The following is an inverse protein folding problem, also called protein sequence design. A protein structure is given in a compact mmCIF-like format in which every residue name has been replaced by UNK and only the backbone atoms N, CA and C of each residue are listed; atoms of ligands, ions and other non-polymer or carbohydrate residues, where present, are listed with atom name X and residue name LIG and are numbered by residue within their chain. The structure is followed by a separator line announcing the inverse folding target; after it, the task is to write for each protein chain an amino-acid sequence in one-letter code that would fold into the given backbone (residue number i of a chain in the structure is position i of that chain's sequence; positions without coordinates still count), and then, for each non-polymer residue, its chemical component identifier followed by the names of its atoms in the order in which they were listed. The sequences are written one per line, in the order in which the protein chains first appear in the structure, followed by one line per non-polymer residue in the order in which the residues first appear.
data_IF_756478173880
#
_entry.id   IF_756478173880
#
_cell.length_a   1.000
_cell.length_b   1.000
_cell.length_c   1.000
_cell.angle_alpha   90.00
_cell.angle_beta   90.00
_cell.angle_gamma   90.00
#
_symmetry.space_group_name_H-M   'P 1'
#
loop_
_entity.id
_entity.type
_entity.pdbx_description
1 polymer ?
#
# COMPACT_ATOMS: atom_id res chain seq x y z
N UNK A 1 13.20 -1.90 20.61
CA UNK A 1 11.97 -1.52 19.37
C UNK A 1 10.79 -2.04 19.60
N UNK A 2 10.11 -2.11 20.38
CA UNK A 2 8.19 -2.06 20.79
C UNK A 2 7.88 -2.63 19.36
N UNK A 3 7.42 -4.40 19.10
CA UNK A 3 6.80 -4.60 17.57
C UNK A 3 5.39 -3.54 17.75
N UNK A 4 5.60 -3.27 16.39
CA UNK A 4 4.03 -2.26 16.66
C UNK A 4 2.74 -3.13 16.81
N UNK A 5 1.66 -2.36 16.40
CA UNK A 5 0.30 -3.05 16.66
C UNK A 5 -0.26 -3.36 14.90
N UNK A 6 -0.03 -4.16 14.62
CA UNK A 6 -1.32 -4.20 13.36
C UNK A 6 -2.31 -3.65 12.70
N UNK A 7 -2.90 -3.10 12.85
CA UNK A 7 -4.22 -3.22 12.16
C UNK A 7 -4.79 -3.90 11.53
N UNK A 8 -4.09 -3.64 10.01
CA UNK A 8 -4.41 -4.38 9.03
C UNK A 8 -3.67 -4.90 8.29
N UNK A 9 -4.35 -6.29 7.38
CA UNK A 9 -3.53 -6.65 6.55
C UNK A 9 -4.19 -6.77 4.80
N UNK A 10 -3.72 -6.50 3.69
CA UNK A 10 -4.72 -6.92 2.60
C UNK A 10 -3.50 -7.72 1.23
N UNK A 11 -3.77 -8.61 0.99
CA UNK A 11 -3.22 -9.01 -0.36
C UNK A 11 -3.93 -8.28 -1.70
N UNK A 12 -3.63 -7.63 -2.10
CA UNK A 12 -3.77 -6.69 -3.48
C UNK A 12 -3.57 -7.92 -4.57
N UNK A 13 -4.48 -8.14 -5.44
CA UNK A 13 -3.66 -9.04 -6.99
C UNK A 13 -3.92 -8.26 -7.70
N UNK A 14 -3.11 -8.25 -8.86
CA UNK A 14 -3.05 -7.83 -10.09
C UNK A 14 -3.95 -8.20 -11.03
N UNK A 15 -4.41 -7.43 -11.71
CA UNK A 15 -6.14 -7.47 -12.46
C UNK A 15 -5.11 -7.83 -13.89
N UNK A 16 -5.41 -8.91 -14.58
CA UNK A 16 -4.69 -9.59 -15.89
C UNK A 16 -5.77 -8.65 -17.05
N UNK A 17 -7.01 -7.98 -16.29
CA UNK A 17 -7.32 -7.45 -17.43
C UNK A 17 -7.16 -5.60 -17.72
N UNK A 18 -6.55 -5.58 -16.41
CA UNK A 18 -6.08 -4.03 -16.23
C UNK A 18 -5.20 -3.53 -18.26
N UNK A 19 -5.77 -2.39 -17.91
CA UNK A 19 -5.64 -1.87 -19.20
C UNK A 19 -4.24 -0.76 -19.57
N UNK A 20 -4.01 0.26 -19.52
CA UNK A 20 -2.85 0.58 -19.23
C UNK A 20 -2.05 1.38 -18.25
N UNK A 21 -3.01 1.12 -17.03
CA UNK A 21 -2.95 1.90 -16.01
C UNK A 21 -2.57 -0.38 -14.89
N UNK A 22 -1.89 -0.37 -14.23
CA UNK A 22 -2.20 -1.82 -13.33
C UNK A 22 -2.50 -1.67 -12.55
N UNK A 23 -4.03 -2.33 -12.81
CA UNK A 23 -4.86 -2.50 -11.51
C UNK A 23 -4.67 -3.51 -10.61
N UNK A 24 -4.92 -3.15 -9.07
CA UNK A 24 -4.95 -3.92 -8.22
C UNK A 24 -6.25 -4.32 -6.83
N UNK A 25 -6.48 -5.41 -6.70
CA UNK A 25 -7.50 -5.43 -6.13
C UNK A 25 -7.49 -6.46 -4.89
N UNK A 26 -8.22 -5.82 -3.95
CA UNK A 26 -8.18 -6.78 -2.74
C UNK A 26 -8.78 -7.83 -2.43
N UNK A 27 -7.87 -9.29 -2.20
CA UNK A 27 -8.51 -10.61 -2.46
C UNK A 27 -8.91 -10.84 -1.43
N UNK A 28 -7.77 -11.07 -0.69
CA UNK A 28 -7.52 -11.34 0.96
C UNK A 28 -7.29 -10.78 1.88
N UNK A 29 -7.99 -10.15 3.02
CA UNK A 29 -7.59 -9.11 3.98
C UNK A 29 -7.63 -9.63 5.70
N UNK A 30 -7.34 -9.34 6.01
CA UNK A 30 -7.31 -9.52 7.87
C UNK A 30 -7.13 -8.56 8.87
N UNK A 31 -7.98 -8.20 9.82
CA UNK A 31 -7.67 -7.25 10.77
C UNK A 31 -9.40 -6.12 10.79
N UNK A 32 -9.28 -5.00 10.68
CA UNK A 32 -9.65 -4.01 10.14
C UNK A 32 -9.59 -2.68 10.39
N UNK A 33 -9.51 -2.15 8.88
CA UNK A 33 -9.16 -0.57 8.43
C UNK A 33 -10.50 0.26 8.18
N UNK A 34 -11.10 0.65 9.44
CA UNK A 34 -12.29 1.37 8.94
C UNK A 34 -12.11 2.23 7.44
N UNK A 35 -11.25 3.02 7.25
CA UNK A 35 -11.47 3.90 5.97
C UNK A 35 -11.37 3.11 4.47
N UNK A 36 -10.93 1.73 4.74
CA UNK A 36 -11.10 1.27 3.00
C UNK A 36 -12.21 0.99 2.62
N UNK A 37 -13.50 0.50 3.80
CA UNK A 37 -14.36 0.45 3.61
C UNK A 37 -15.60 1.73 2.58
N UNK A 38 -14.65 3.35 2.67
CA UNK A 38 -14.88 3.84 1.48
C UNK A 38 -14.69 4.24 0.24
N UNK A 39 -13.63 3.05 0.10
CA UNK A 39 -12.87 2.67 -1.20
C UNK A 39 -13.70 1.70 -2.20
N UNK A 40 -14.71 1.41 -1.48
CA UNK A 40 -15.30 -0.01 -1.77
C UNK A 40 -15.92 0.26 -2.99
N UNK A 41 -16.30 -0.69 -4.49
CA UNK A 41 -16.74 -0.18 -5.65
C UNK A 41 -17.71 -0.68 -5.51
N UNK A 42 -18.63 -0.80 -6.64
CA UNK A 42 -19.87 -1.05 -6.87
C UNK A 42 -19.75 -2.57 -7.18
N UNK A 43 -18.41 -3.33 -7.11
CA UNK A 43 -18.31 -4.54 -7.52
C UNK A 43 -18.38 -5.06 -6.25
N UNK A 44 -18.15 -4.67 -4.87
CA UNK A 44 -17.91 -4.62 -3.51
C UNK A 44 -16.14 -5.08 -2.92
N UNK A 45 -15.49 -4.86 -4.25
CA UNK A 45 -13.93 -4.63 -3.85
C UNK A 45 -13.65 -3.45 -4.00
N UNK A 46 -12.21 -3.48 -3.03
CA UNK A 46 -11.56 -2.11 -2.95
C UNK A 46 -10.37 -1.95 -4.00
N UNK A 47 -10.45 -1.55 -4.96
CA UNK A 47 -9.06 -1.23 -5.60
C UNK A 47 -8.31 0.11 -6.20
N UNK A 48 -6.39 -0.47 -6.32
CA UNK A 48 -5.95 0.76 -6.63
C UNK A 48 -5.26 0.53 -7.95
N UNK A 49 -4.74 1.78 -8.48
CA UNK A 49 -4.16 1.56 -9.25
C UNK A 49 -2.27 2.22 -8.80
N UNK A 50 -1.67 1.10 -9.49
CA UNK A 50 -0.21 1.81 -9.62
C UNK A 50 0.06 2.84 -10.38
N UNK A 51 0.77 3.60 -10.31
CA UNK A 51 0.36 4.81 -11.02
C UNK A 51 2.14 5.56 -10.51
N UNK A 52 3.20 5.99 -12.29
CA UNK A 52 3.67 6.96 -11.65
C UNK A 52 3.10 8.07 -10.76
N UNK A 53 4.41 8.88 -9.82
CA UNK A 53 3.86 10.05 -9.34
C UNK A 53 4.01 11.06 -10.48
N UNK A 54 3.48 12.27 -10.59
CA UNK A 54 3.12 13.06 -11.60
C UNK A 54 4.49 14.34 -11.45
N UNK A 55 5.71 14.05 -10.61
CA UNK A 55 6.76 14.65 -11.03
C UNK A 55 7.62 13.90 -10.54
N UNK A 56 8.87 13.97 -11.23
CA UNK A 56 10.20 13.54 -10.64
C UNK A 56 11.25 13.50 -11.98
N UNK A 57 12.61 14.13 -11.77
CA UNK A 57 13.90 14.10 -12.69
C UNK A 57 14.64 13.02 -12.59
N UNK A 58 15.69 12.59 -13.06
CA UNK A 58 16.04 11.77 -13.92
C UNK A 58 16.85 10.28 -13.08
N UNK A 59 15.94 9.89 -12.57
CA UNK A 59 16.76 8.80 -12.07
C UNK A 59 16.02 7.59 -11.72
N UNK A 60 14.41 7.64 -11.43
CA UNK A 60 13.29 6.67 -11.32
C UNK A 60 12.14 7.04 -11.19
N UNK A 61 11.11 6.81 -11.72
CA UNK A 61 9.79 7.18 -11.49
C UNK A 61 9.14 6.84 -10.09
N UNK A 62 8.73 7.58 -9.34
CA UNK A 62 8.90 7.12 -8.10
C UNK A 62 7.30 7.03 -8.37
N UNK A 63 6.53 5.90 -7.48
CA UNK A 63 5.42 5.15 -7.28
C UNK A 63 4.35 5.66 -6.68
N UNK A 64 3.45 5.61 -6.81
CA UNK A 64 1.79 5.73 -6.11
C UNK A 64 1.07 4.85 -5.99
N UNK A 65 -0.08 4.34 -5.49
CA UNK A 65 -1.70 3.88 -5.05
C UNK A 65 -2.31 4.91 -4.92
N UNK A 66 -2.95 5.16 -6.29
CA UNK A 66 -4.59 5.52 -6.52
C UNK A 66 -5.82 4.61 -6.29
N UNK A 67 -6.37 5.36 -4.99
CA UNK A 67 -7.84 4.43 -4.72
C UNK A 67 -8.86 5.32 -5.54
N UNK A 68 -10.11 4.25 -5.58
CA UNK A 68 -11.61 5.35 -6.35
C UNK A 68 -11.71 6.68 -5.65
N UNK A 69 -11.96 7.76 -6.57
CA UNK A 69 -12.44 9.10 -6.38
C UNK A 69 -11.49 9.58 -6.98
N UNK A 70 -9.84 8.77 -7.11
CA UNK A 70 -9.02 9.69 -7.51
C UNK A 70 -8.12 10.12 -6.12
N UNK A 71 -8.21 9.39 -5.26
CA UNK A 71 -7.70 9.36 -3.79
C UNK A 71 -6.16 8.82 -3.75
N UNK A 72 -5.06 9.95 -3.84
CA UNK A 72 -3.86 9.36 -3.32
C UNK A 72 -3.84 8.60 -2.19
N UNK A 73 -3.87 7.36 -2.14
CA UNK A 73 -3.95 6.51 -1.06
C UNK A 73 -2.33 6.99 -0.36
N UNK A 74 -1.56 6.60 -1.18
CA UNK A 74 -0.18 6.52 -0.79
C UNK A 74 0.80 6.43 -1.51
N UNK A 75 2.34 7.25 -1.13
CA UNK A 75 3.24 6.76 -2.13
C UNK A 75 3.98 5.89 -1.82
N UNK A 76 4.64 4.94 -2.47
CA UNK A 76 5.66 3.90 -2.44
C UNK A 76 6.90 4.17 -2.61
N UNK A 77 7.20 4.34 -0.73
CA UNK A 77 8.87 5.04 -0.50
C UNK A 77 9.81 3.55 -0.96
N UNK A 78 11.13 3.81 -1.23
CA UNK A 78 11.86 2.69 -1.80
C UNK A 78 11.55 1.48 -2.42
N UNK A 79 10.09 1.73 -3.11
CA UNK A 79 9.71 0.84 -4.47
C UNK A 79 10.67 0.05 -5.09
N UNK A 80 11.62 1.31 -5.96
CA UNK A 80 12.99 1.49 -6.38
C UNK A 80 14.06 1.55 -5.65
N UNK A 81 15.07 1.25 -5.94
CA UNK A 81 16.29 1.25 -5.26
C UNK A 81 17.44 1.05 -6.48
N UNK A 82 18.20 2.21 -6.44
CA UNK A 82 19.43 2.29 -7.93
C UNK A 82 18.28 1.49 -9.16
N UNK A 83 17.38 1.82 -9.22
CA UNK A 83 16.47 1.90 -10.60
C UNK A 83 16.13 0.47 -10.66
N UNK A 84 15.94 -0.52 -9.47
CA UNK A 84 15.54 -1.63 -9.44
C UNK A 84 14.03 -1.91 -8.50
N UNK A 85 13.75 -2.97 -8.86
CA UNK A 85 12.65 -2.88 -7.28
C UNK A 85 13.14 -3.63 -6.74
N UNK A 86 12.45 -3.01 -5.67
CA UNK A 86 13.43 -3.40 -4.20
C UNK A 86 12.53 -4.46 -3.62
N UNK A 87 10.89 -4.52 -3.98
CA UNK A 87 10.57 -5.87 -3.26
C UNK A 87 9.74 -5.46 -2.31
N UNK A 88 10.17 -4.31 -1.63
CA UNK A 88 9.75 -3.53 -0.50
C UNK A 88 9.13 -2.04 -0.77
N UNK A 89 8.22 -1.51 0.02
CA UNK A 89 7.76 -0.36 0.14
C UNK A 89 7.80 0.18 1.23
N UNK A 90 7.56 1.36 1.72
CA UNK A 90 6.96 2.04 3.00
C UNK A 90 5.63 3.42 2.43
N UNK A 91 5.23 3.24 3.19
CA UNK A 91 4.12 4.63 3.02
C UNK A 91 3.44 5.13 4.13
N UNK A 92 2.41 6.45 3.98
CA UNK A 92 1.59 6.86 5.22
C UNK A 92 0.93 7.51 4.31
N UNK A 93 -0.61 7.41 5.10
CA UNK A 93 -1.55 8.36 4.94
C UNK A 93 -2.21 10.03 4.52
N UNK A 94 -2.67 10.32 3.58
CA UNK A 94 -2.51 11.62 3.38
C UNK A 94 -2.81 12.76 4.64
N UNK A 95 -2.17 13.47 5.14
CA UNK A 95 -2.08 14.36 6.46
C UNK A 95 -3.08 15.81 6.58
N UNK A 96 -3.88 15.85 5.60
CA UNK A 96 -4.86 16.83 5.18
C UNK A 96 -6.10 16.32 5.75
N UNK A 97 -7.43 17.43 6.39
CA UNK A 97 -8.63 16.93 6.36
C UNK A 97 -9.43 16.32 5.00
N UNK A 98 -8.68 17.39 4.15
CA UNK A 98 -9.83 17.21 3.07
C UNK A 98 -8.21 17.24 1.72
N UNK A 99 -9.13 16.24 0.40
CA UNK A 99 -8.44 16.09 -0.62
C UNK A 99 -8.61 16.95 -1.82
N UNK A 100 -8.18 16.37 -2.79
CA UNK A 100 -8.75 16.99 -4.07
C UNK A 100 -8.91 18.71 -4.06
N UNK A 101 -9.29 19.07 -5.04
CA UNK A 101 -9.86 20.64 -5.93
C UNK A 101 -11.31 20.84 -5.09
N UNK A 102 -11.83 19.95 -5.17
CA UNK A 102 -13.47 19.96 -4.35
C UNK A 102 -13.52 19.57 -3.04
N UNK A 103 -12.36 19.79 -2.06
CA UNK A 103 -12.61 19.62 -0.88
C UNK A 103 -13.05 18.97 0.06
N UNK A 104 -12.75 17.35 -0.77
CA UNK A 104 -13.73 16.14 -0.33
C UNK A 104 -12.95 16.13 1.06
N UNK A 105 -13.98 15.53 1.80
CA UNK A 105 -13.22 14.79 3.33
C UNK A 105 -12.15 13.68 3.07
N UNK A 106 -11.22 13.68 3.73
CA UNK A 106 -10.08 12.13 3.98
C UNK A 106 -10.31 11.73 4.67
N UNK A 107 -10.65 10.31 4.05
CA UNK A 107 -11.43 9.29 4.89
C UNK A 107 -10.18 8.86 5.67
N UNK A 108 -9.05 9.43 5.14
CA UNK A 108 -7.66 8.53 5.98
C UNK A 108 -6.95 9.60 7.28
N UNK A 109 -8.13 10.61 7.42
CA UNK A 109 -7.54 11.71 8.13
C UNK A 109 -7.36 11.47 9.88
N UNK A 110 -8.46 10.47 9.97
CA UNK A 110 -8.08 9.92 11.40
C UNK A 110 -7.09 8.96 11.64
N UNK A 111 -6.64 8.31 10.70
CA UNK A 111 -5.57 7.62 10.84
C UNK A 111 -4.43 7.89 10.41
N UNK A 112 -4.12 9.38 10.32
CA UNK A 112 -2.87 10.05 9.37
C UNK A 112 -1.58 9.77 10.17
N UNK A 113 -1.33 9.15 11.46
CA UNK A 113 -0.22 8.88 11.74
C UNK A 113 0.20 7.45 11.95
N UNK A 114 -0.51 6.44 11.18
CA UNK A 114 -0.98 5.28 10.39
C UNK A 114 0.46 5.19 9.24
N UNK A 115 1.53 4.27 9.89
CA UNK A 115 2.46 3.73 8.97
C UNK A 115 1.81 2.65 8.08
N UNK A 116 2.17 2.43 6.69
CA UNK A 116 2.17 1.17 5.20
C UNK A 116 3.65 0.97 5.35
N UNK A 117 3.54 -0.55 5.69
CA UNK A 117 4.41 -1.58 4.78
C UNK A 117 4.05 -1.93 3.58
N UNK A 118 4.86 -2.61 2.77
CA UNK A 118 4.39 -3.50 1.40
C UNK A 118 5.35 -4.06 0.95
N UNK A 119 4.92 -5.20 1.03
CA UNK A 119 5.82 -6.20 0.25
C UNK A 119 5.46 -6.83 -1.43
N UNK A 120 6.34 -6.52 -2.52
CA UNK A 120 6.16 -6.40 -3.92
C UNK A 120 6.41 -8.17 -4.41
N UNK A 121 5.44 -8.91 -4.73
CA UNK A 121 5.96 -10.03 -5.19
C UNK A 121 5.42 -10.83 -6.35
N UNK A 122 6.71 -11.51 -7.19
CA UNK A 122 6.49 -11.87 -8.55
C UNK A 122 6.62 -10.88 -9.71
N UNK A 123 7.42 -10.51 -10.57
CA UNK A 123 6.91 -9.08 -11.47
C UNK A 123 7.23 -10.12 -12.96
N UNK A 124 5.64 -9.15 -13.18
CA UNK A 124 5.13 -9.64 -14.54
C UNK A 124 6.04 -9.61 -15.89
N UNK A 125 6.82 -8.13 -15.97
CA UNK A 125 7.94 -7.47 -16.91
C UNK A 125 8.83 -7.10 -16.51
N UNK A 126 9.69 -6.42 -17.35
CA UNK A 126 11.17 -5.87 -16.88
C UNK A 126 10.42 -4.25 -15.90
N UNK A 127 9.68 -3.90 -16.45
CA UNK A 127 9.34 -2.43 -15.61
C UNK A 127 8.86 -2.82 -14.12
N UNK A 128 8.57 -3.62 -13.77
CA UNK A 128 8.98 -3.87 -12.23
C UNK A 128 7.45 -4.03 -11.60
N UNK A 129 6.38 -4.29 -12.69
CA UNK A 129 5.11 -4.51 -12.11
C UNK A 129 4.82 -5.62 -11.00
N UNK A 130 4.61 -6.16 -10.20
CA UNK A 130 4.20 -7.20 -9.39
C UNK A 130 2.85 -7.50 -8.97
N UNK A 131 3.14 -9.18 -9.31
CA UNK A 131 1.71 -9.56 -9.30
C UNK A 131 0.64 -9.77 -8.27
N UNK A 132 1.08 -8.99 -7.16
CA UNK A 132 0.86 -9.12 -5.77
C UNK A 132 1.60 -8.42 -5.16
N UNK A 133 0.63 -7.05 -4.44
CA UNK A 133 1.26 -6.50 -3.32
C UNK A 133 0.24 -6.69 -1.92
N UNK A 134 1.36 -7.31 -0.83
CA UNK A 134 1.06 -7.23 0.50
C UNK A 134 0.89 -5.52 1.28
N UNK A 135 -0.26 -4.90 1.84
CA UNK A 135 -0.29 -4.02 2.17
C UNK A 135 -0.76 -4.58 4.15
N UNK A 136 0.38 -3.65 5.15
CA UNK A 136 0.43 -4.01 6.17
C UNK A 136 0.32 -2.68 6.84
N UNK A 137 -1.14 -2.61 7.78
CA UNK A 137 -1.27 -1.20 8.12
C UNK A 137 -0.67 -1.46 9.78
N UNK A 138 0.62 -0.08 10.02
CA UNK A 138 0.73 -0.09 11.57
C UNK A 138 0.75 1.33 12.44
N UNK A 139 -0.34 1.02 13.45
CA UNK A 139 -1.54 1.76 14.14
C UNK A 139 -0.02 3.05 15.14
N UNK A 140 -0.20 3.79 14.85
CA UNK A 140 0.65 5.02 14.80
C UNK A 140 2.44 5.38 14.20
N UNK A 141 2.57 4.63 13.53
CA UNK A 141 4.02 4.06 13.37
C UNK A 141 4.19 4.96 11.83
N UNK A 142 4.01 5.87 10.90
CA UNK A 142 4.18 6.40 10.29
C UNK A 142 5.70 7.22 10.62
N UNK A 143 6.16 8.00 11.58
CA UNK A 143 7.60 8.09 11.80
C UNK A 143 8.76 7.44 11.98
N UNK A 144 7.98 5.85 12.06
CA UNK A 144 9.08 4.74 12.34
C UNK A 144 8.84 4.13 10.80
N UNK A 145 8.34 4.66 10.08
CA UNK A 145 7.41 3.57 8.63
C UNK A 145 9.05 2.72 8.18
N UNK A 146 9.90 3.91 7.77
CA UNK A 146 10.83 3.85 7.02
C UNK A 146 12.04 2.45 7.32
N UNK A 147 12.11 2.76 9.10
CA UNK A 147 12.30 1.54 10.06
C UNK A 147 12.07 0.26 10.26
N UNK A 148 10.63 -0.05 10.21
CA UNK A 148 9.65 -0.79 10.41
C UNK A 148 10.03 -1.66 8.71
N UNK A 149 10.28 -0.49 7.72
CA UNK A 149 10.59 -1.46 6.31
C UNK A 149 11.74 -2.07 6.44
N UNK A 150 12.61 -1.71 7.15
CA UNK A 150 13.91 -2.39 7.00
C UNK A 150 13.54 -3.32 8.10
N UNK A 151 13.04 -3.30 8.76
CA UNK A 151 13.19 -4.57 9.98
C UNK A 151 11.96 -5.76 9.36
N UNK A 152 11.41 -5.36 8.55
CA UNK A 152 10.34 -6.43 7.33
C UNK A 152 11.32 -7.15 6.65
N UNK A 153 12.41 -6.15 5.97
CA UNK A 153 13.14 -6.85 4.87
C UNK A 153 14.33 -7.75 5.59
N UNK A 154 13.90 -7.68 6.98
CA UNK A 154 15.58 -8.36 7.56
C UNK A 154 14.21 -9.76 8.44
N UNK A 155 13.09 -9.59 8.07
CA UNK A 155 12.55 -11.06 8.27
C UNK A 155 11.38 -10.90 9.84
N UNK A 156 11.46 -9.22 10.51
CA UNK A 156 11.49 -9.31 11.69
C UNK A 156 9.70 -9.44 12.16
N UNK A 157 9.24 -9.56 11.00
CA UNK A 157 7.36 -9.29 11.11
C UNK A 157 6.94 -11.03 10.34
N UNK A 158 7.86 -11.97 10.22
CA UNK A 158 7.33 -13.11 9.41
C UNK A 158 6.77 -14.08 10.23
N UNK A 159 6.51 -14.16 11.70
CA UNK A 159 5.64 -14.95 12.55
C UNK A 159 4.12 -14.06 12.53
N UNK A 160 4.24 -12.63 12.59
CA UNK A 160 3.08 -12.21 12.51
C UNK A 160 2.15 -12.41 11.10
N UNK A 161 2.98 -12.20 10.23
CA UNK A 161 2.52 -11.99 8.67
C UNK A 161 2.11 -13.72 8.05
N UNK A 162 3.03 -14.57 8.64
CA UNK A 162 2.55 -15.87 8.70
C UNK A 162 1.02 -16.05 9.16
N UNK A 163 0.44 -15.64 10.45
CA UNK A 163 -0.74 -15.77 11.00
C UNK A 163 -1.58 -14.84 10.22
N UNK A 164 -1.41 -13.50 9.60
CA UNK A 164 -2.35 -12.62 9.12
C UNK A 164 -2.62 -13.22 7.43
N UNK A 165 -1.56 -13.73 7.20
CA UNK A 165 -2.12 -14.45 6.02
C UNK A 165 -2.89 -15.81 5.74
N UNK A 166 -2.72 -16.66 7.23
CA UNK A 166 -3.70 -17.55 7.53
C UNK A 166 -5.20 -16.67 7.59
N UNK A 167 -5.50 -16.37 8.49
CA UNK A 167 -6.48 -14.96 8.79
C UNK A 167 -7.38 -14.74 7.72
N UNK A 168 -6.41 -14.71 6.57
CA UNK A 168 -6.95 -13.35 5.22
C UNK A 168 -7.40 -14.80 4.58
N UNK A 169 -7.67 -15.97 4.79
CA UNK A 169 -7.86 -17.02 3.83
C UNK A 169 -9.16 -17.57 4.26
N UNK A 170 -9.59 -17.49 5.49
CA UNK A 170 -10.69 -17.92 6.06
C UNK A 170 -12.55 -17.11 5.89
#
# INVERSE_FOLDING_TARGET
MATPIIRYYAMLVYDTNSKKTPKYSILKDAGYYPPMDTLRGRDGKVSFYLMEKLKEGDKAPAMRLQAKGSINFTGLKDYFIDGKLSGFAYGYPYGEKLFSKDKKPNPFYDYKEDGYLFIASNVLQEQGIPTSIELIVLEGAKILASTYCKQLLMGGFDEELSTLREQANK
#
